data_IF_369545386185
#
_entry.id   IF_369545386185
#
_cell.length_a   1.000
_cell.length_b   1.000
_cell.length_c   1.000
_cell.angle_alpha   90.00
_cell.angle_beta   90.00
_cell.angle_gamma   90.00
#
_symmetry.space_group_name_H-M   'P 1'
#
loop_
_entity.id
_entity.type
_entity.pdbx_description
1 polymer ?
#
# COMPACT_ATOMS: atom_id res chain seq x y z
N UNK A 1 -15.73 -35.57 4.97
CA UNK A 1 -16.21 -34.46 5.60
C UNK A 1 -14.55 -33.27 5.71
N UNK A 2 -15.27 -31.89 5.16
CA UNK A 2 -14.31 -31.17 4.79
C UNK A 2 -13.40 -30.54 5.74
N UNK A 3 -12.00 -30.50 5.32
CA UNK A 3 -11.30 -29.35 6.08
C UNK A 3 -11.79 -28.16 6.46
N UNK A 4 -11.89 -27.19 6.95
CA UNK A 4 -12.46 -25.92 7.73
C UNK A 4 -11.41 -25.36 7.58
N UNK A 5 -11.46 -24.44 6.22
CA UNK A 5 -11.13 -22.93 6.38
C UNK A 5 -9.90 -22.50 7.03
N UNK A 6 -8.75 -22.02 6.46
CA UNK A 6 -7.66 -21.55 6.93
C UNK A 6 -7.47 -20.32 7.00
N UNK A 7 -8.33 -19.73 6.36
CA UNK A 7 -8.01 -18.05 6.01
C UNK A 7 -8.59 -17.02 6.53
N UNK A 8 -8.45 -16.78 7.91
CA UNK A 8 -8.33 -15.92 8.60
C UNK A 8 -7.29 -15.57 9.62
N UNK A 9 -6.54 -14.14 9.36
CA UNK A 9 -5.10 -14.17 9.78
C UNK A 9 -5.25 -14.69 11.38
N UNK A 10 -5.12 -15.21 12.18
CA UNK A 10 -5.19 -15.27 13.91
C UNK A 10 -5.19 -13.98 14.48
N UNK A 11 -4.39 -12.89 14.29
CA UNK A 11 -4.44 -11.62 14.62
C UNK A 11 -5.66 -10.93 14.87
N UNK A 12 -6.53 -11.38 13.91
CA UNK A 12 -8.20 -10.82 13.80
C UNK A 12 -8.87 -11.22 14.66
N UNK A 13 -8.69 -12.52 15.19
CA UNK A 13 -9.59 -13.43 16.28
C UNK A 13 -8.92 -12.93 17.32
N UNK A 14 -8.17 -12.70 17.94
CA UNK A 14 -7.22 -11.93 18.92
C UNK A 14 -7.88 -10.75 19.26
N UNK A 15 -7.91 -10.27 18.81
CA UNK A 15 -8.47 -8.63 19.14
C UNK A 15 -10.02 -8.35 19.16
N UNK A 16 -10.70 -9.08 18.33
CA UNK A 16 -12.31 -9.76 18.31
C UNK A 16 -12.48 -10.17 20.07
N UNK A 17 -11.51 -11.24 20.17
CA UNK A 17 -11.73 -11.82 21.59
C UNK A 17 -11.24 -10.51 22.84
N UNK A 18 -10.38 -9.64 22.55
CA UNK A 18 -9.95 -8.84 23.42
C UNK A 18 -10.75 -7.46 23.67
N UNK A 19 -11.97 -7.11 22.51
CA UNK A 19 -12.90 -6.73 22.21
C UNK A 19 -13.97 -6.84 22.89
N UNK A 20 -14.42 -8.47 22.82
CA UNK A 20 -15.54 -8.63 23.73
C UNK A 20 -15.42 -8.88 24.96
N UNK A 21 -13.80 -8.88 25.59
CA UNK A 21 -13.40 -9.22 27.29
C UNK A 21 -14.15 -7.60 27.92
N UNK A 22 -13.34 -6.76 27.06
CA UNK A 22 -13.55 -5.49 27.70
C UNK A 22 -14.75 -4.62 27.29
N UNK A 23 -15.39 -4.29 26.21
CA UNK A 23 -16.37 -3.80 25.52
C UNK A 23 -17.51 -4.59 25.98
N UNK A 24 -18.64 -3.33 26.59
CA UNK A 24 -19.83 -3.88 26.23
C UNK A 24 -20.41 -3.72 25.00
N UNK A 25 -21.50 -4.46 24.43
CA UNK A 25 -22.18 -4.54 23.41
C UNK A 25 -22.48 -3.27 22.78
N UNK A 26 -23.09 -2.00 23.41
CA UNK A 26 -23.08 -0.91 22.66
C UNK A 26 -22.02 -0.43 22.76
N UNK A 27 -20.71 -0.01 23.17
CA UNK A 27 -19.27 0.45 22.80
C UNK A 27 -18.73 -0.61 21.60
N UNK A 28 -19.37 -1.68 21.25
CA UNK A 28 -18.57 -2.52 20.48
C UNK A 28 -19.31 -1.74 19.07
N UNK A 29 -20.71 -1.70 19.22
CA UNK A 29 -21.32 -1.23 18.23
C UNK A 29 -20.88 0.17 17.74
N UNK A 30 -20.71 1.25 18.95
CA UNK A 30 -20.03 2.56 18.65
C UNK A 30 -18.63 2.10 18.28
N UNK A 31 -17.84 1.06 18.33
CA UNK A 31 -16.49 1.50 17.60
C UNK A 31 -16.41 0.78 16.23
N UNK A 32 -17.18 0.21 15.76
CA UNK A 32 -17.78 -0.77 14.37
C UNK A 32 -18.24 0.05 13.67
N UNK A 33 -19.26 1.57 14.36
CA UNK A 33 -19.71 2.65 13.73
C UNK A 33 -18.45 3.46 13.39
N UNK A 34 -17.63 3.85 14.04
CA UNK A 34 -16.40 4.58 14.25
C UNK A 34 -15.19 4.13 13.22
N UNK A 35 -15.20 2.82 13.32
CA UNK A 35 -14.04 2.04 12.07
C UNK A 35 -14.66 2.35 10.81
N UNK A 36 -15.85 2.13 10.30
CA UNK A 36 -16.73 2.32 9.15
C UNK A 36 -16.47 3.88 8.47
N UNK A 37 -16.60 4.77 9.52
CA UNK A 37 -16.44 6.09 9.76
C UNK A 37 -14.77 6.67 9.02
N UNK A 38 -13.99 6.07 10.00
CA UNK A 38 -12.61 6.59 9.85
C UNK A 38 -12.40 5.83 8.41
N UNK A 39 -12.71 4.06 8.07
CA UNK A 39 -12.40 4.10 6.83
C UNK A 39 -12.75 4.62 5.47
N UNK A 40 -14.22 5.46 5.70
CA UNK A 40 -14.36 6.08 4.71
C UNK A 40 -13.63 7.31 4.74
N UNK A 41 -13.15 8.19 5.59
CA UNK A 41 -12.04 9.38 5.96
C UNK A 41 -10.96 8.87 5.25
N UNK A 42 -10.77 7.68 5.37
CA UNK A 42 -9.14 7.56 4.97
C UNK A 42 -9.09 7.30 3.15
N UNK A 43 -10.41 6.96 2.97
CA UNK A 43 -10.30 6.37 1.57
C UNK A 43 -10.55 7.42 0.95
N UNK A 44 -11.43 8.56 1.38
CA UNK A 44 -11.26 9.73 0.53
C UNK A 44 -10.08 10.89 0.73
N UNK A 45 -9.16 10.49 1.69
CA UNK A 45 -7.93 11.32 2.01
C UNK A 45 -7.09 10.65 1.12
N UNK A 46 -7.12 9.21 0.96
CA UNK A 46 -6.15 8.52 -0.01
C UNK A 46 -6.59 8.67 -1.70
N UNK A 47 -7.63 8.92 -1.54
CA UNK A 47 -8.11 9.44 -3.37
C UNK A 47 -7.77 10.67 -3.42
N UNK A 48 -7.75 11.37 -2.71
CA UNK A 48 -7.67 13.10 -2.91
C UNK A 48 -5.96 13.38 -2.78
N UNK A 49 -5.50 12.19 -2.20
CA UNK A 49 -3.61 12.54 -2.21
C UNK A 49 -3.23 11.33 -3.28
N UNK A 50 -3.39 12.01 -4.53
CA UNK A 50 -2.57 10.67 -5.50
C UNK A 50 -1.12 10.63 -5.31
N UNK A 51 -0.35 11.44 -4.97
CA UNK A 51 0.67 11.69 -4.37
C UNK A 51 1.46 10.54 -3.86
N UNK A 52 0.87 10.29 -2.74
CA UNK A 52 0.94 9.14 -1.65
C UNK A 52 0.92 7.53 -2.49
N UNK A 53 0.34 7.67 -3.35
CA UNK A 53 0.18 6.49 -4.15
C UNK A 53 1.38 6.51 -5.14
N UNK A 54 1.35 7.14 -5.40
CA UNK A 54 3.20 7.46 -6.71
C UNK A 54 4.15 7.19 -5.77
N UNK A 55 4.15 7.82 -4.73
CA UNK A 55 5.35 7.28 -4.40
C UNK A 55 5.61 5.76 -3.54
N UNK A 56 4.35 5.60 -3.21
CA UNK A 56 4.50 3.87 -3.20
C UNK A 56 4.43 2.46 -3.67
N UNK A 57 4.30 3.67 -5.09
CA UNK A 57 4.75 2.71 -6.21
C UNK A 57 6.56 2.83 -6.71
N UNK A 58 6.72 3.62 -6.70
CA UNK A 58 8.01 4.21 -6.73
C UNK A 58 9.37 3.36 -5.64
N UNK A 59 8.40 3.09 -4.45
CA UNK A 59 9.20 2.43 -3.29
C UNK A 59 9.00 1.26 -3.48
N UNK A 60 7.83 0.67 -4.01
CA UNK A 60 7.85 -1.11 -4.66
C UNK A 60 8.73 -1.34 -5.71
N UNK A 61 8.41 -0.71 -6.78
CA UNK A 61 9.67 -0.46 -7.63
C UNK A 61 11.04 -0.87 -7.12
N UNK A 62 11.57 0.37 -6.57
CA UNK A 62 12.79 0.44 -5.82
C UNK A 62 13.28 -1.01 -5.74
N UNK A 63 12.50 -0.93 -3.93
CA UNK A 63 12.39 -2.30 -3.39
C UNK A 63 12.93 -3.65 -4.37
N UNK A 64 11.95 -3.67 -5.71
CA UNK A 64 11.94 -4.72 -6.24
C UNK A 64 12.93 -4.40 -6.96
N UNK A 65 13.63 -3.51 -7.60
CA UNK A 65 14.89 -3.50 -8.66
C UNK A 65 16.04 -3.63 -7.60
N UNK A 66 16.38 -3.41 -6.48
CA UNK A 66 17.64 -3.28 -6.06
C UNK A 66 17.44 -4.51 -4.74
N UNK A 67 16.58 -4.90 -4.40
CA UNK A 67 16.83 -6.14 -3.46
C UNK A 67 17.26 -6.22 -2.72
N UNK A 68 17.41 -5.45 -1.20
CA UNK A 68 17.91 -4.78 -0.48
C UNK A 68 17.67 -6.20 0.82
N UNK A 69 19.01 -6.57 1.23
CA UNK A 69 18.69 -7.72 2.34
C UNK A 69 17.73 -7.68 3.64
N UNK A 70 17.45 -5.95 4.16
CA UNK A 70 16.48 -5.55 5.02
C UNK A 70 15.88 -4.49 4.21
N UNK A 71 14.31 -4.55 3.48
CA UNK A 71 13.60 -4.24 3.04
C UNK A 71 12.72 -3.01 4.27
N UNK A 72 13.21 -3.61 5.25
CA UNK A 72 12.37 -2.49 6.11
C UNK A 72 13.07 -0.89 6.57
N UNK A 73 14.43 -1.22 6.65
CA UNK A 73 15.55 -0.14 6.59
C UNK A 73 15.25 0.45 5.44
N UNK A 74 15.69 -0.43 3.98
CA UNK A 74 15.81 0.10 3.27
C UNK A 74 14.62 1.30 2.92
N UNK A 75 13.15 0.75 3.33
CA UNK A 75 12.06 1.63 2.81
C UNK A 75 11.83 2.73 3.68
N UNK A 76 12.31 2.87 4.85
CA UNK A 76 12.33 3.84 6.16
C UNK A 76 13.45 5.05 5.52
N UNK A 77 14.74 4.45 5.06
CA UNK A 77 15.98 5.39 4.96
C UNK A 77 14.97 6.32 3.39
N UNK A 78 14.54 5.72 2.38
CA UNK A 78 13.61 5.86 1.29
C UNK A 78 12.71 6.85 1.60
N UNK A 79 11.58 6.81 3.27
CA UNK A 79 10.63 7.35 3.38
C UNK A 79 11.00 9.23 4.06
N UNK A 80 12.06 8.74 4.64
CA UNK A 80 13.20 9.74 5.99
C UNK A 80 13.76 10.74 5.11
N UNK A 81 13.81 10.90 3.33
CA UNK A 81 14.80 11.32 2.85
C UNK A 81 13.99 12.26 2.62
N UNK A 82 14.63 13.32 3.27
CA UNK A 82 14.04 15.15 2.95
C UNK A 82 14.05 15.33 0.88
N UNK A 83 14.86 14.73 0.17
CA UNK A 83 14.41 14.86 -1.22
C UNK A 83 13.76 13.71 -1.79
N UNK A 84 12.86 13.13 -1.16
CA UNK A 84 11.66 12.91 -1.47
C UNK A 84 11.08 12.96 -2.58
N UNK A 85 10.90 14.08 -2.60
CA UNK A 85 9.33 15.21 -3.82
C UNK A 85 10.76 15.31 -4.77
N UNK A 86 12.15 15.11 -4.51
CA UNK A 86 13.17 14.81 -6.04
C UNK A 86 13.58 13.64 -6.61
N UNK A 87 12.97 12.75 -5.88
CA UNK A 87 13.59 11.35 -6.07
C UNK A 87 11.94 11.23 -6.77
N UNK A 88 10.94 11.47 -6.87
CA UNK A 88 9.49 11.29 -6.92
C UNK A 88 9.30 11.25 -8.37
N UNK A 89 10.12 12.96 -8.41
CA UNK A 89 9.59 13.73 -10.21
C UNK A 89 10.65 13.13 -10.90
N UNK A 90 12.06 12.45 -10.21
CA UNK A 90 13.03 11.77 -11.32
C UNK A 90 11.70 10.72 -11.92
N UNK A 91 11.91 9.94 -10.77
CA UNK A 91 10.98 8.39 -11.19
C UNK A 91 9.81 8.99 -12.37
N UNK A 92 9.32 9.86 -12.06
CA UNK A 92 8.07 10.31 -13.04
C UNK A 92 8.68 10.60 -14.64
N UNK A 93 9.96 11.08 -14.08
CA UNK A 93 10.11 11.61 -15.78
C UNK A 93 10.85 10.28 -16.44
N UNK A 94 11.34 9.29 -15.60
CA UNK A 94 12.06 8.37 -16.34
C UNK A 94 11.13 7.25 -16.95
N UNK A 95 9.81 6.98 -15.89
CA UNK A 95 8.32 6.25 -16.55
C UNK A 95 8.22 7.04 -17.74
N UNK A 96 7.87 8.43 -17.70
CA UNK A 96 7.29 8.89 -18.93
C UNK A 96 8.63 8.54 -20.34
N UNK A 97 9.91 8.89 -20.08
CA UNK A 97 10.75 8.50 -21.22
C UNK A 97 10.50 7.11 -21.53
N UNK A 98 9.97 6.32 -20.71
CA UNK A 98 10.19 4.88 -21.07
C UNK A 98 8.75 4.43 -21.67
N UNK A 99 7.48 5.53 -21.56
CA UNK A 99 6.69 5.01 -22.24
C UNK A 99 6.53 5.89 -23.58
N UNK A 100 7.62 6.96 -23.54
CA UNK A 100 7.62 7.73 -25.16
C UNK A 100 8.37 6.66 -26.16
N UNK A 101 9.40 5.86 -25.36
CA UNK A 101 10.40 4.74 -26.07
C UNK A 101 9.36 4.05 -26.75
N UNK A 102 8.61 3.31 -25.42
CA UNK A 102 8.08 2.24 -26.15
C UNK A 102 6.91 2.61 -27.03
N UNK A 103 6.51 3.95 -27.14
CA UNK A 103 5.18 4.22 -28.42
C UNK A 103 6.49 4.47 -29.47
N UNK A 104 7.51 4.63 -29.63
CA UNK A 104 8.65 4.91 -31.03
C UNK A 104 9.18 3.87 -31.28
N UNK A 105 8.60 2.18 -31.00
CA UNK A 105 9.81 1.22 -31.16
C UNK A 105 8.39 0.81 -32.11
N UNK A 106 8.60 0.06 -33.67
CA UNK A 106 7.77 -0.41 -34.01
C UNK A 106 7.31 -2.11 -33.53
N UNK A 107 6.29 -2.29 -33.91
CA UNK A 107 5.96 -3.52 -33.37
C UNK A 107 6.46 -4.44 -34.64
N UNK A 108 7.64 -5.04 -34.11
CA UNK A 108 8.20 -6.67 -34.86
C UNK A 108 7.06 -7.18 -35.39
N UNK A 109 7.12 -7.42 -36.77
CA UNK A 109 6.13 -8.63 -37.23
C UNK A 109 6.56 -10.01 -36.70
N UNK A 110 5.40 -10.28 -36.03
CA UNK A 110 4.98 -11.88 -35.62
C UNK A 110 5.93 -13.17 -36.69
N UNK A 111 6.63 -13.57 -35.97
CA UNK A 111 7.75 -14.62 -36.98
C UNK A 111 6.69 -15.15 -38.03
#
# INVERSE_FOLDING_TARGET
MNPTDLSQPTAERTLSEAADTVLNPKQKEKLHESLITEQIEQSKYLRAHSEITEIIQIAIFRLLKDQPEDAVLYLSDLFANNDLELIVEKSRAELEERHRNARRRPSSPPP
#
